data_IF_029740878009
#
_entry.id   IF_029740878009
#
_cell.length_a   1.000
_cell.length_b   1.000
_cell.length_c   1.000
_cell.angle_alpha   90.00
_cell.angle_beta   90.00
_cell.angle_gamma   90.00
#
_symmetry.space_group_name_H-M   'P 1'
#
loop_
_entity.id
_entity.type
_entity.pdbx_description
1 polymer ?
#
# COMPACT_ATOMS: atom_id res chain seq x y z
N UNK A 1 -14.86 34.50 23.09
CA UNK A 1 -13.97 33.76 22.08
C UNK A 1 -12.95 34.24 21.73
N UNK A 2 -11.59 33.41 22.15
CA UNK A 2 -10.09 33.73 22.31
C UNK A 2 -9.60 32.70 21.24
N UNK A 3 -9.28 33.19 20.46
CA UNK A 3 -9.03 32.12 19.56
C UNK A 3 -7.20 31.64 19.46
N UNK A 4 -7.00 31.34 20.31
CA UNK A 4 -5.78 30.51 20.29
C UNK A 4 -5.42 29.37 19.13
N UNK A 5 -4.61 29.62 18.60
CA UNK A 5 -4.46 28.62 17.35
C UNK A 5 -4.49 27.65 17.29
N UNK A 6 -5.29 26.71 16.83
CA UNK A 6 -5.40 24.99 16.76
C UNK A 6 -4.30 24.17 16.80
N UNK A 7 -2.92 25.40 16.87
CA UNK A 7 -1.19 24.92 17.23
C UNK A 7 -0.90 24.68 18.81
N UNK A 8 -1.50 25.45 19.24
CA UNK A 8 -1.52 25.58 20.41
C UNK A 8 -2.39 24.42 21.45
N UNK A 9 -3.45 24.27 21.11
CA UNK A 9 -4.03 23.30 21.62
C UNK A 9 -3.08 21.84 21.43
N UNK A 10 -2.75 21.17 19.59
CA UNK A 10 -2.27 20.43 19.58
C UNK A 10 -0.68 20.41 20.20
N UNK A 11 -0.04 21.90 20.35
CA UNK A 11 0.85 21.39 21.37
C UNK A 11 0.75 21.53 22.52
N UNK A 12 -0.14 21.80 23.59
CA UNK A 12 -0.80 21.46 24.41
C UNK A 12 -0.53 19.94 24.55
N UNK A 13 -1.81 19.31 23.96
CA UNK A 13 -2.02 17.56 23.78
C UNK A 13 -0.55 16.83 23.63
N UNK A 14 0.38 17.39 22.52
CA UNK A 14 1.62 16.64 22.40
C UNK A 14 2.34 16.34 23.68
N UNK A 15 2.83 18.39 24.49
CA UNK A 15 3.20 17.92 25.52
C UNK A 15 2.64 17.14 26.79
N UNK A 16 1.79 16.98 26.77
CA UNK A 16 0.90 16.38 27.82
C UNK A 16 1.48 14.91 27.23
N UNK A 17 1.07 14.45 26.01
CA UNK A 17 1.39 12.87 25.58
C UNK A 17 2.90 12.77 26.13
N UNK A 18 3.75 13.38 25.68
CA UNK A 18 5.10 13.06 25.95
C UNK A 18 5.56 12.98 27.27
N UNK A 19 5.02 14.12 28.27
CA UNK A 19 5.42 13.91 29.75
C UNK A 19 4.66 12.38 30.04
N UNK A 20 3.52 12.10 29.76
CA UNK A 20 2.62 11.01 30.44
C UNK A 20 3.63 9.85 29.98
N UNK A 21 3.86 9.25 28.44
CA UNK A 21 4.25 8.44 27.67
C UNK A 21 5.79 8.28 27.31
N UNK A 22 6.52 9.76 27.12
CA UNK A 22 7.68 9.86 27.72
C UNK A 22 7.75 10.13 25.78
N UNK A 23 9.27 10.30 25.11
CA UNK A 23 9.62 10.97 23.58
C UNK A 23 9.13 9.42 22.74
N UNK A 24 9.06 8.40 23.55
CA UNK A 24 8.61 7.20 23.05
C UNK A 24 6.87 7.04 22.77
N UNK A 25 6.53 7.87 21.27
CA UNK A 25 5.45 7.53 20.97
C UNK A 25 5.60 6.13 20.17
N UNK A 26 5.20 5.07 20.62
CA UNK A 26 5.47 3.78 20.23
C UNK A 26 3.95 3.52 19.58
N UNK A 27 3.57 3.84 18.22
CA UNK A 27 2.80 3.22 17.37
C UNK A 27 3.82 2.30 16.94
N UNK A 28 4.04 1.39 17.77
CA UNK A 28 4.71 0.12 17.05
C UNK A 28 3.95 -0.78 16.61
N UNK A 29 3.30 -0.77 15.29
CA UNK A 29 2.33 -1.79 14.83
C UNK A 29 3.70 -2.72 14.46
N UNK A 30 4.15 -3.39 15.39
CA UNK A 30 4.39 -4.79 14.64
C UNK A 30 3.97 -5.08 13.20
N UNK A 31 4.50 -5.44 12.04
CA UNK A 31 4.00 -5.23 10.94
C UNK A 31 3.89 -6.82 10.76
N UNK A 32 3.61 -7.78 11.39
CA UNK A 32 3.80 -9.11 11.08
C UNK A 32 3.98 -9.73 9.51
N UNK A 33 5.15 -10.20 8.77
CA UNK A 33 5.12 -11.00 7.98
C UNK A 33 4.27 -11.97 7.56
N UNK A 34 3.20 -11.78 6.24
CA UNK A 34 2.37 -12.67 6.08
C UNK A 34 3.03 -13.32 5.46
N UNK A 35 2.47 -14.81 5.23
CA UNK A 35 3.04 -15.61 3.94
C UNK A 35 3.07 -15.36 2.47
N UNK A 36 2.13 -14.74 2.30
CA UNK A 36 1.96 -13.53 0.81
C UNK A 36 3.50 -12.73 0.98
N UNK A 37 3.56 -12.34 2.09
CA UNK A 37 5.35 -11.21 2.10
C UNK A 37 5.89 -11.77 1.88
N UNK A 38 6.09 -13.46 1.96
CA UNK A 38 7.39 -13.73 2.33
C UNK A 38 7.79 -14.72 1.14
N UNK A 39 6.01 -14.97 0.36
CA UNK A 39 6.29 -15.47 -1.26
C UNK A 39 6.76 -14.45 -1.71
N UNK A 40 6.13 -13.12 -1.93
CA UNK A 40 6.73 -12.29 -2.62
C UNK A 40 8.16 -11.80 -2.81
N UNK A 41 8.93 -11.58 -1.66
CA UNK A 41 10.37 -11.87 -1.33
C UNK A 41 11.24 -12.98 -2.25
N UNK A 42 10.71 -14.37 -2.08
CA UNK A 42 10.78 -15.47 -2.72
C UNK A 42 10.78 -15.22 -4.55
N UNK A 43 10.36 -13.88 -5.01
CA UNK A 43 9.75 -14.14 -6.35
C UNK A 43 10.45 -12.98 -7.05
N UNK A 44 10.35 -12.23 -6.40
CA UNK A 44 10.27 -10.55 -6.78
C UNK A 44 11.50 -10.14 -7.72
N UNK A 45 12.67 -10.82 -7.45
CA UNK A 45 13.66 -10.74 -8.28
C UNK A 45 14.50 -12.23 -9.08
N UNK A 46 12.82 -12.53 -9.73
CA UNK A 46 12.54 -13.45 -11.19
C UNK A 46 13.13 -13.56 -12.31
N UNK A 47 13.79 -13.98 -12.42
CA UNK A 47 14.83 -13.90 -13.83
C UNK A 47 14.34 -15.07 -15.08
N UNK A 48 13.90 -15.88 -14.81
CA UNK A 48 13.27 -17.25 -15.14
C UNK A 48 12.89 -16.99 -16.72
N UNK A 49 12.47 -15.57 -17.04
CA UNK A 49 12.13 -15.44 -18.93
C UNK A 49 12.64 -14.37 -19.23
N UNK A 50 12.39 -14.12 -20.67
CA UNK A 50 12.74 -12.62 -21.10
C UNK A 50 12.59 -11.25 -20.40
N UNK A 51 11.28 -11.55 -19.98
CA UNK A 51 10.50 -10.27 -19.29
C UNK A 51 11.11 -9.59 -18.28
N UNK A 52 11.96 -10.26 -17.36
CA UNK A 52 13.06 -9.59 -16.23
C UNK A 52 13.66 -8.49 -17.00
N UNK A 53 14.26 -8.70 -18.33
CA UNK A 53 15.25 -7.96 -18.99
C UNK A 53 14.92 -6.68 -19.13
N UNK A 54 13.16 -6.74 -19.70
CA UNK A 54 12.68 -5.39 -19.94
C UNK A 54 12.01 -4.53 -18.76
N UNK A 55 11.24 -5.06 -17.89
CA UNK A 55 10.52 -4.76 -17.08
C UNK A 55 11.09 -3.97 -15.93
N UNK A 56 10.82 -2.54 -15.15
CA UNK A 56 11.28 -1.57 -14.79
C UNK A 56 11.09 -2.09 -13.32
N UNK A 57 9.68 -2.49 -13.04
CA UNK A 57 9.46 -3.10 -11.43
C UNK A 57 8.97 -4.53 -11.93
N UNK A 58 8.92 -5.13 -10.71
CA UNK A 58 8.32 -6.40 -10.31
C UNK A 58 6.40 -6.12 -9.51
N UNK A 59 5.49 -6.41 -10.79
CA UNK A 59 4.23 -5.95 -10.28
C UNK A 59 3.62 -7.62 -9.50
N UNK A 60 3.61 -7.55 -8.16
CA UNK A 60 3.11 -8.54 -7.71
C UNK A 60 1.75 -8.91 -7.83
N UNK A 61 0.77 -8.23 -6.75
CA UNK A 61 -0.21 -8.46 -6.24
C UNK A 61 -0.90 -7.30 -5.30
N UNK A 62 -2.03 -6.44 -5.02
CA UNK A 62 -2.24 -5.76 -4.08
C UNK A 62 -3.79 -5.85 -3.34
N UNK A 63 -3.87 -5.77 -2.57
CA UNK A 63 -5.14 -6.17 -1.58
C UNK A 63 -4.94 -7.03 -0.69
N UNK A 64 -6.14 -7.57 0.55
CA UNK A 64 -6.00 -8.36 1.62
C UNK A 64 -6.07 -9.68 1.27
N UNK A 65 -5.16 -9.80 2.12
CA UNK A 65 -4.56 -11.59 1.78
C UNK A 65 -5.96 -12.17 2.69
N UNK A 66 -6.87 -11.99 3.39
CA UNK A 66 -8.18 -12.44 4.04
C UNK A 66 -8.87 -12.18 2.44
N UNK A 67 -9.11 -11.72 1.40
CA UNK A 67 -10.14 -11.13 0.34
C UNK A 67 -10.59 -12.25 -0.12
N UNK A 68 -12.27 -12.34 -0.18
CA UNK A 68 -13.08 -13.27 -0.42
C UNK A 68 -12.93 -13.16 -2.40
N UNK A 69 -12.30 -12.25 -2.76
CA UNK A 69 -12.47 -11.99 -3.96
C UNK A 69 -10.82 -11.74 -4.68
N UNK A 70 -10.55 -12.82 -5.38
CA UNK A 70 -9.23 -12.04 -6.12
C UNK A 70 -9.36 -11.86 -7.60
N UNK A 71 -9.00 -10.65 -8.17
CA UNK A 71 -8.99 -10.53 -9.74
C UNK A 71 -7.35 -10.57 -10.41
N UNK A 72 -7.50 -11.31 -11.36
CA UNK A 72 -6.22 -11.65 -12.23
C UNK A 72 -6.50 -11.26 -13.77
N UNK A 73 -5.22 -10.25 -13.83
CA UNK A 73 -5.52 -9.99 -15.37
C UNK A 73 -4.84 -10.58 -16.00
N UNK A 74 -4.06 -10.37 -17.26
CA UNK A 74 -3.35 -11.06 -17.77
C UNK A 74 -1.87 -10.72 -17.43
N UNK A 75 -1.52 -9.22 -17.81
CA UNK A 75 -0.10 -8.88 -17.57
C UNK A 75 0.24 -7.28 -17.22
N UNK A 76 1.15 -6.83 -16.45
CA UNK A 76 1.26 -5.47 -16.25
C UNK A 76 1.55 -4.33 -17.23
N UNK A 77 0.58 -3.62 -17.25
CA UNK A 77 0.48 -2.62 -18.28
C UNK A 77 1.48 -1.98 -18.06
N UNK A 78 2.14 -0.51 -19.00
CA UNK A 78 3.49 0.14 -19.30
C UNK A 78 3.15 1.00 -17.50
N UNK A 79 1.69 1.69 -17.25
CA UNK A 79 1.48 2.06 -16.14
C UNK A 79 1.98 1.53 -14.97
N UNK A 80 1.59 0.01 -14.33
CA UNK A 80 1.47 -0.74 -13.43
C UNK A 80 3.32 -1.25 -13.45
N UNK A 81 4.20 -1.16 -14.89
CA UNK A 81 5.26 -1.68 -15.00
C UNK A 81 6.13 -0.41 -14.42
N UNK A 82 6.00 0.45 -14.73
CA UNK A 82 6.34 2.05 -13.74
C UNK A 82 6.09 2.34 -12.55
N UNK A 83 5.30 1.96 -11.77
CA UNK A 83 4.52 2.13 -10.41
C UNK A 83 4.91 0.55 -9.47
N UNK A 84 4.96 -0.40 -9.88
CA UNK A 84 4.85 -1.54 -9.32
C UNK A 84 3.58 -2.22 -8.87
N UNK A 85 2.46 -1.17 -9.50
CA UNK A 85 1.11 -1.50 -8.61
C UNK A 85 0.09 -2.28 -9.56
N UNK A 86 -0.82 -3.54 -9.67
CA UNK A 86 -1.90 -3.36 -10.64
C UNK A 86 -3.01 -2.78 -10.68
N UNK A 87 -3.21 -2.50 -11.78
CA UNK A 87 -4.91 -2.30 -12.24
C UNK A 87 -4.79 -0.46 -11.74
N UNK A 88 -3.22 0.19 -11.84
CA UNK A 88 -3.87 1.68 -11.90
C UNK A 88 -3.91 2.43 -13.38
N UNK A 89 -3.52 1.50 -14.52
CA UNK A 89 -3.58 2.39 -15.76
C UNK A 89 -4.83 2.73 -16.28
N UNK A 90 -5.44 2.60 -17.54
CA UNK A 90 -6.72 3.12 -17.98
C UNK A 90 -7.49 1.74 -18.03
N UNK A 91 -7.11 0.49 -18.40
CA UNK A 91 -7.92 -0.72 -17.99
C UNK A 91 -8.62 -1.04 -16.50
N UNK A 92 -7.66 -0.47 -15.95
CA UNK A 92 -7.85 -1.04 -13.89
C UNK A 92 -9.00 0.21 -13.65
N UNK A 93 -8.69 1.72 -14.16
CA UNK A 93 -9.39 2.60 -13.99
C UNK A 93 -11.33 2.26 -14.52
N UNK A 94 -11.42 1.65 -15.64
CA UNK A 94 -12.47 1.22 -15.68
C UNK A 94 -13.10 -0.02 -14.77
N UNK A 95 -11.87 -0.96 -15.09
CA UNK A 95 -12.59 -2.28 -13.60
C UNK A 95 -12.87 -1.11 -12.22
N UNK A 96 -12.21 -0.26 -11.64
CA UNK A 96 -13.21 0.36 -10.56
C UNK A 96 -14.33 0.91 -10.76
N UNK A 97 -14.52 1.52 -11.90
CA UNK A 97 -16.14 1.88 -12.56
C UNK A 97 -17.09 0.96 -12.30
N UNK A 98 -16.43 -0.89 -13.16
CA UNK A 98 -17.69 -1.69 -13.05
C UNK A 98 -17.60 -2.15 -11.66
N UNK A 99 -16.67 -2.01 -10.72
CA UNK A 99 -17.12 -2.77 -9.15
C UNK A 99 -17.33 -1.84 -8.86
N UNK A 100 -17.77 -0.60 -8.61
CA UNK A 100 -18.46 0.55 -8.16
C UNK A 100 -19.83 0.38 -8.43
N UNK A 101 -20.13 0.00 -9.82
CA UNK A 101 -21.57 0.08 -9.72
C UNK A 101 -22.19 -1.02 -9.61
N UNK A 102 -21.89 -2.31 -9.70
CA UNK A 102 -21.90 -3.44 -8.78
C UNK A 102 -22.37 -4.05 -7.11
N UNK A 103 -21.28 -2.74 -6.66
CA UNK A 103 -21.04 -3.03 -4.79
C UNK A 103 -20.26 -2.36 -4.48
#
# INVERSE_FOLDING_TARGET
>A
MDPKSPQKRIRSYLTYVRDVFGTELLVNREKKMTELDLYRQSIEQCTKCALSQTRKHFVFGNGSPDADILFVGEAPGAVEDETGIPFVGRAGKLLDKALYHIG
#
